data_IF_793930843313
#
_entry.id   IF_793930843313
#
_cell.length_a   1.000
_cell.length_b   1.000
_cell.length_c   1.000
_cell.angle_alpha   90.00
_cell.angle_beta   90.00
_cell.angle_gamma   90.00
#
_symmetry.space_group_name_H-M   'P 1'
#
loop_
_entity.id
_entity.type
_entity.pdbx_description
1 polymer ?
#
# COMPACT_ATOMS: atom_id res chain seq x y z
N UNK A 1 14.07 3.60 22.87
CA UNK A 1 13.64 4.65 22.27
C UNK A 1 12.38 5.42 23.19
N UNK A 2 12.16 7.23 22.63
CA UNK A 2 11.95 7.42 23.69
C UNK A 2 10.54 7.75 23.41
N UNK A 3 9.71 7.48 24.34
CA UNK A 3 8.18 7.46 24.48
C UNK A 3 7.85 8.86 24.18
N UNK A 4 7.27 9.63 23.45
CA UNK A 4 6.55 10.98 23.81
C UNK A 4 5.08 10.91 24.16
N UNK A 5 4.18 11.11 25.29
CA UNK A 5 2.88 11.14 25.32
C UNK A 5 2.10 11.99 24.43
N UNK A 6 1.41 12.02 23.62
CA UNK A 6 0.64 12.64 22.56
C UNK A 6 -0.69 13.13 23.24
N UNK A 7 -1.49 13.98 23.33
CA UNK A 7 -2.87 14.32 23.39
C UNK A 7 -3.54 14.44 22.16
N UNK A 8 -4.63 13.75 22.21
CA UNK A 8 -5.22 13.13 21.10
C UNK A 8 -6.92 14.02 21.74
N UNK A 9 -7.46 15.26 20.81
CA UNK A 9 -8.71 15.72 20.73
C UNK A 9 -9.55 14.34 20.09
N UNK A 10 -10.48 14.15 20.99
CA UNK A 10 -11.68 13.36 20.53
C UNK A 10 -13.32 13.62 20.92
N UNK A 11 -14.23 13.69 20.63
CA UNK A 11 -15.77 14.14 20.97
C UNK A 11 -15.77 12.93 21.51
N UNK A 12 -17.10 13.08 22.59
CA UNK A 12 -17.66 12.18 23.56
C UNK A 12 -17.97 11.09 22.46
N UNK A 13 -18.49 10.80 21.69
CA UNK A 13 -19.54 9.77 20.76
C UNK A 13 -17.92 8.91 20.31
N UNK A 14 -17.13 9.14 19.62
CA UNK A 14 -15.84 8.66 19.25
C UNK A 14 -15.52 8.35 20.94
N UNK A 15 -14.96 8.99 21.64
CA UNK A 15 -14.71 8.23 22.73
C UNK A 15 -15.76 6.76 23.51
N UNK A 16 -16.40 6.96 23.57
CA UNK A 16 -17.53 6.25 23.79
C UNK A 16 -17.70 4.67 22.94
N UNK A 17 -17.73 4.60 21.49
CA UNK A 17 -17.40 4.20 20.72
C UNK A 17 -15.97 2.95 21.06
N UNK A 18 -14.98 3.48 20.95
CA UNK A 18 -13.87 3.61 21.34
C UNK A 18 -13.85 2.29 22.82
N UNK A 19 -14.51 2.86 23.62
CA UNK A 19 -14.28 2.83 24.69
C UNK A 19 -15.05 1.25 24.72
N UNK A 20 -16.45 1.59 23.93
CA UNK A 20 -17.15 0.07 23.89
C UNK A 20 -16.20 -1.32 23.42
N UNK A 21 -15.92 -0.62 22.14
CA UNK A 21 -15.25 -1.79 21.37
C UNK A 21 -14.27 -2.14 22.25
N UNK A 22 -13.36 -1.73 23.25
CA UNK A 22 -12.60 -2.40 23.37
C UNK A 22 -12.86 -3.07 25.10
N UNK A 23 -13.97 -2.98 25.53
CA UNK A 23 -14.60 -3.46 26.27
C UNK A 23 -14.78 -5.10 25.77
N UNK A 24 -15.42 -4.51 24.34
CA UNK A 24 -16.42 -6.31 23.81
C UNK A 24 -14.83 -6.67 23.05
N UNK A 25 -13.72 -6.29 23.18
CA UNK A 25 -12.46 -6.76 22.37
C UNK A 25 -11.74 -7.36 23.63
N UNK A 26 -11.47 -6.92 25.33
CA UNK A 26 -11.22 -7.61 26.08
C UNK A 26 -9.59 -6.72 26.25
N UNK A 27 -9.62 -5.56 25.51
CA UNK A 27 -8.39 -4.54 25.58
C UNK A 27 -8.61 -3.48 26.13
N UNK A 28 -7.34 -2.63 26.13
CA UNK A 28 -7.25 -1.25 26.93
C UNK A 28 -7.54 -0.30 25.79
N UNK A 29 -8.08 0.42 25.80
CA UNK A 29 -8.54 1.89 24.88
C UNK A 29 -7.64 2.36 24.15
N UNK A 30 -6.71 2.33 24.90
CA UNK A 30 -5.48 2.91 24.42
C UNK A 30 -4.56 2.24 23.28
N UNK A 31 -4.86 1.14 23.81
CA UNK A 31 -4.06 0.22 22.97
C UNK A 31 -4.66 0.27 21.23
N UNK A 32 -6.38 0.15 21.36
CA UNK A 32 -7.00 0.09 20.42
C UNK A 32 -6.65 1.52 19.63
N UNK A 33 -6.41 2.70 20.52
CA UNK A 33 -6.29 3.77 19.99
C UNK A 33 -4.87 4.10 19.25
N UNK A 34 -4.15 3.50 19.62
CA UNK A 34 -2.24 2.97 18.92
C UNK A 34 -2.53 2.13 17.86
N UNK A 35 -3.30 1.36 17.90
CA UNK A 35 -3.47 0.37 16.76
C UNK A 35 -4.18 1.00 15.33
N UNK A 36 -5.08 1.74 15.72
CA UNK A 36 -5.89 2.38 14.46
C UNK A 36 -5.04 3.72 14.29
N UNK A 37 -3.90 4.24 15.27
CA UNK A 37 -3.39 5.11 14.02
C UNK A 37 -2.45 4.29 12.84
N UNK A 38 -1.78 3.54 13.70
CA UNK A 38 -0.67 2.81 12.72
C UNK A 38 -0.90 1.82 12.04
N UNK A 39 -2.56 1.33 11.87
CA UNK A 39 -3.08 0.76 10.60
C UNK A 39 -3.44 1.60 9.46
N UNK A 40 -3.58 3.09 10.05
CA UNK A 40 -4.12 4.00 9.30
C UNK A 40 -2.82 4.31 8.64
N UNK A 41 -1.88 4.75 9.38
CA UNK A 41 0.13 5.47 8.49
C UNK A 41 -0.03 4.22 7.35
N UNK A 42 0.50 2.69 7.83
CA UNK A 42 0.36 1.88 7.15
C UNK A 42 -0.44 1.88 5.62
N UNK A 43 -1.49 1.80 5.84
CA UNK A 43 -2.37 2.23 4.66
C UNK A 43 -1.75 3.34 3.64
N UNK A 44 -2.04 4.73 4.20
CA UNK A 44 -1.89 5.91 3.91
C UNK A 44 0.10 5.45 3.06
N UNK A 45 0.96 4.92 3.59
CA UNK A 45 2.01 5.15 3.16
C UNK A 45 2.43 4.07 2.17
N UNK A 46 1.57 2.95 2.25
CA UNK A 46 1.10 2.08 1.20
C UNK A 46 0.47 2.63 -0.22
N UNK A 47 -0.06 3.45 0.01
CA UNK A 47 -1.56 4.49 -1.31
C UNK A 47 -0.39 5.33 -1.47
N UNK A 48 0.72 5.79 -0.94
CA UNK A 48 1.62 6.89 -1.32
C UNK A 48 2.49 6.62 -1.97
N UNK A 49 3.19 5.04 -1.97
CA UNK A 49 4.21 4.44 -2.46
C UNK A 49 3.65 3.71 -3.82
N UNK A 50 2.66 3.13 -3.75
CA UNK A 50 2.08 2.91 -4.95
C UNK A 50 1.77 4.04 -6.26
N UNK A 51 1.25 5.23 -5.71
CA UNK A 51 0.95 6.04 -6.48
C UNK A 51 2.50 6.68 -7.00
N UNK A 52 3.35 6.73 -6.09
CA UNK A 52 4.92 7.15 -6.56
C UNK A 52 5.15 6.76 -7.56
N UNK A 53 5.26 5.31 -7.52
CA UNK A 53 5.77 4.22 -8.24
C UNK A 53 5.02 4.02 -9.86
N UNK A 54 3.89 4.52 -9.48
CA UNK A 54 2.80 4.81 -10.40
C UNK A 54 2.98 5.99 -11.50
N UNK A 55 3.54 7.59 -10.88
CA UNK A 55 3.43 8.24 -11.33
C UNK A 55 5.28 7.94 -12.09
N UNK A 56 6.15 7.58 -11.22
CA UNK A 56 7.23 7.24 -12.18
C UNK A 56 7.33 6.37 -13.44
N UNK A 57 6.36 5.48 -13.25
CA UNK A 57 6.03 4.78 -14.21
C UNK A 57 5.66 5.48 -15.58
N UNK A 58 4.72 6.37 -15.57
CA UNK A 58 4.04 7.34 -15.99
C UNK A 58 5.13 8.18 -16.29
N UNK A 59 6.00 9.08 -15.92
CA UNK A 59 6.90 9.51 -16.58
C UNK A 59 7.59 9.29 -17.25
N UNK A 60 8.12 7.88 -17.13
CA UNK A 60 9.45 7.49 -17.83
C UNK A 60 8.68 6.68 -19.25
N UNK A 61 7.52 6.26 -19.45
CA UNK A 61 6.70 6.28 -20.25
C UNK A 61 6.20 7.40 -21.37
N UNK A 62 6.01 8.90 -20.68
CA UNK A 62 5.84 9.96 -20.82
C UNK A 62 7.15 10.36 -21.99
N UNK A 63 8.23 10.04 -21.37
CA UNK A 63 9.59 10.43 -21.93
C UNK A 63 10.58 9.41 -22.90
N UNK A 64 10.25 8.44 -22.72
CA UNK A 64 10.85 7.35 -23.94
C UNK A 64 9.57 6.69 -24.72
N UNK A 65 8.16 7.40 -24.41
CA UNK A 65 7.53 5.58 -25.23
C UNK A 65 7.63 4.66 -25.06
N UNK A 66 8.21 4.03 -24.43
CA UNK A 66 7.98 2.94 -24.19
C UNK A 66 7.23 1.80 -23.49
N UNK A 67 6.99 0.81 -24.43
CA UNK A 67 5.75 0.82 -23.66
C UNK A 67 5.53 -1.06 -24.44
N UNK A 68 5.15 -1.89 -23.86
CA UNK A 68 5.47 -3.10 -24.30
C UNK A 68 3.78 -3.20 -25.31
N UNK A 69 3.89 -3.68 -26.64
CA UNK A 69 2.97 -4.02 -27.02
C UNK A 69 1.86 -4.73 -26.56
N UNK A 70 0.56 -4.84 -26.99
CA UNK A 70 -0.81 -5.73 -26.35
C UNK A 70 -0.40 -7.49 -27.03
N UNK A 71 0.22 -7.61 -28.42
CA UNK A 71 0.41 -9.16 -28.77
C UNK A 71 1.52 -8.93 -28.08
N UNK A 72 2.69 -8.21 -27.78
CA UNK A 72 4.14 -9.03 -27.20
C UNK A 72 3.65 -9.00 -25.87
N UNK A 73 2.88 -8.85 -24.92
CA UNK A 73 2.39 -8.93 -23.58
C UNK A 73 2.10 -10.66 -23.55
N UNK A 74 0.97 -11.03 -24.43
CA UNK A 74 0.28 -11.79 -24.53
C UNK A 74 1.52 -12.90 -24.68
N UNK A 75 2.22 -13.17 -25.94
CA UNK A 75 3.24 -13.99 -26.53
C UNK A 75 4.27 -14.07 -25.30
N UNK A 76 4.51 -13.56 -24.34
CA UNK A 76 5.31 -13.25 -23.08
C UNK A 76 4.32 -14.28 -22.17
N UNK A 77 3.37 -13.96 -21.88
CA UNK A 77 2.35 -14.98 -20.85
C UNK A 77 2.48 -16.59 -21.43
N UNK A 78 1.76 -16.41 -22.38
CA UNK A 78 1.71 -17.82 -23.49
C UNK A 78 3.30 -19.03 -22.89
N UNK A 79 4.51 -17.92 -23.41
CA UNK A 79 5.82 -18.75 -22.36
C UNK A 79 5.99 -19.13 -21.62
N UNK A 80 5.35 -17.92 -20.45
CA UNK A 80 5.33 -18.08 -18.81
C UNK A 80 4.89 -19.50 -18.73
N UNK A 81 3.87 -19.97 -18.98
CA UNK A 81 2.59 -20.58 -19.15
C UNK A 81 2.97 -22.02 -19.53
N UNK A 82 4.20 -22.32 -20.30
CA UNK A 82 4.91 -23.35 -20.83
C UNK A 82 5.81 -23.41 -20.10
N UNK A 83 6.37 -22.74 -18.93
CA UNK A 83 7.61 -22.91 -18.60
C UNK A 83 9.16 -22.37 -19.35
N UNK A 84 8.80 -22.03 -20.35
CA UNK A 84 9.85 -21.84 -21.40
C UNK A 84 10.56 -20.18 -21.17
N UNK A 85 9.93 -19.17 -20.22
CA UNK A 85 10.61 -18.77 -19.87
C UNK A 85 11.52 -18.10 -19.02
N UNK A 86 12.84 -18.33 -19.07
CA UNK A 86 13.86 -18.15 -18.14
C UNK A 86 14.12 -16.39 -18.88
N UNK A 87 14.31 -16.02 -17.50
CA UNK A 87 14.82 -14.48 -17.42
C UNK A 87 15.38 -13.79 -19.13
N UNK A 88 14.64 -13.12 -19.68
CA UNK A 88 14.77 -12.02 -20.86
C UNK A 88 14.14 -10.48 -20.01
N UNK A 89 15.12 -10.06 -19.25
CA UNK A 89 15.31 -8.66 -19.63
C UNK A 89 15.82 -7.90 -19.95
N UNK A 90 15.49 -7.55 -21.32
CA UNK A 90 15.62 -7.27 -22.30
C UNK A 90 14.74 -6.52 -22.85
N UNK A 91 14.62 -4.87 -22.87
CA UNK A 91 14.21 -4.18 -24.11
C UNK A 91 13.67 -4.29 -25.37
N UNK A 92 12.32 -3.60 -24.83
CA UNK A 92 11.51 -3.69 -26.50
C UNK A 92 10.80 -2.08 -26.49
N UNK A 93 11.31 -1.65 -27.30
CA UNK A 93 11.23 -0.33 -27.43
C UNK A 93 9.61 0.35 -27.80
#
# INVERSE_FOLDING_TARGET
MATTTLGIKLDEETRERLKALAEDKDCATHWLIKAAIVEYLDKEERAQRERREDMERWGRYMLTGESISHSAALKWFDALAKGCASHAHGSAS
#
